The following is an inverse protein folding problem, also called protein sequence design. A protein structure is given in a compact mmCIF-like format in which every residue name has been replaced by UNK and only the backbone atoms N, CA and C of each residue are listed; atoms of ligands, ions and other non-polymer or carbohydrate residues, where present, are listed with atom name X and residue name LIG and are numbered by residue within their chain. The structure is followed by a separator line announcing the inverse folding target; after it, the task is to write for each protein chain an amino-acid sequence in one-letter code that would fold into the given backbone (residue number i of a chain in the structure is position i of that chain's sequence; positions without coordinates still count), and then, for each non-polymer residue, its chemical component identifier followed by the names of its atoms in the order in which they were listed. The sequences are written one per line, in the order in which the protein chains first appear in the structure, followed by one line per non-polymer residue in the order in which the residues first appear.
data_IF_443319079854
#
_entry.id   IF_443319079854
#
_cell.length_a   1.000
_cell.length_b   1.000
_cell.length_c   1.000
_cell.angle_alpha   90.00
_cell.angle_beta   90.00
_cell.angle_gamma   90.00
#
_symmetry.space_group_name_H-M   'P 1'
#
loop_
_entity.id
_entity.type
_entity.pdbx_description
1 polymer ?
#
# COMPACT_ATOMS: atom_id res chain seq x y z
N UNK A 1 31.80 -29.95 0.55
CA UNK A 1 30.47 -30.51 0.97
C UNK A 1 30.20 -30.26 2.46
N UNK A 2 29.03 -29.65 2.89
CA UNK A 2 28.70 -28.29 3.78
C UNK A 2 27.41 -29.70 4.66
N UNK A 3 27.99 -30.37 5.83
CA UNK A 3 26.96 -31.15 6.19
C UNK A 3 26.63 -30.44 7.61
N UNK A 4 25.03 -29.95 7.95
CA UNK A 4 24.35 -29.88 9.15
C UNK A 4 24.19 -30.66 10.17
N UNK A 5 24.80 -31.13 11.26
CA UNK A 5 24.54 -31.90 12.21
C UNK A 5 23.38 -32.00 13.13
N UNK A 6 22.94 -30.75 13.56
CA UNK A 6 21.77 -30.15 13.73
C UNK A 6 21.64 -28.22 13.58
N UNK A 7 20.67 -27.83 13.90
CA UNK A 7 19.97 -26.06 13.76
C UNK A 7 21.11 -25.04 14.03
N UNK A 8 22.16 -25.39 14.85
CA UNK A 8 23.35 -25.36 15.53
C UNK A 8 24.72 -25.62 15.08
N UNK A 9 25.01 -26.32 14.36
CA UNK A 9 26.36 -26.78 14.44
C UNK A 9 26.47 -26.98 12.94
N UNK A 10 27.92 -26.89 11.96
CA UNK A 10 28.13 -26.89 10.95
C UNK A 10 29.45 -27.66 10.86
N UNK A 11 29.23 -28.39 9.97
CA UNK A 11 30.92 -29.43 10.01
C UNK A 11 31.31 -29.19 8.36
N UNK A 12 32.31 -28.70 7.92
CA UNK A 12 32.98 -28.30 6.70
C UNK A 12 33.69 -29.68 6.50
N UNK A 13 33.63 -30.76 5.92
CA UNK A 13 34.04 -31.78 5.34
C UNK A 13 34.98 -31.22 3.93
N UNK A 14 36.05 -31.13 4.19
CA UNK A 14 37.22 -31.35 3.34
C UNK A 14 37.44 -30.00 2.78
N UNK A 15 37.50 -28.85 3.00
CA UNK A 15 37.94 -27.66 2.79
C UNK A 15 39.47 -27.54 2.70
N UNK A 16 39.53 -27.00 1.45
CA UNK A 16 40.71 -26.50 0.93
C UNK A 16 41.18 -24.68 1.62
N UNK A 17 41.79 -24.74 2.61
CA UNK A 17 42.07 -23.31 2.90
C UNK A 17 43.79 -23.18 2.97
N UNK A 18 44.18 -22.59 1.50
CA UNK A 18 45.83 -22.44 1.62
C UNK A 18 46.35 -21.24 2.28
N UNK A 19 46.20 -20.59 2.74
CA UNK A 19 46.38 -19.41 4.02
C UNK A 19 46.41 -20.40 4.70
N UNK A 20 46.28 -21.32 5.59
CA UNK A 20 45.88 -21.60 6.91
C UNK A 20 47.04 -23.48 6.50
N UNK A 21 46.92 -24.63 5.84
CA UNK A 21 47.41 -25.23 5.52
C UNK A 21 47.22 -25.48 3.58
N UNK A 22 48.65 -26.65 3.43
CA UNK A 22 48.62 -26.90 2.14
C UNK A 22 47.43 -28.23 1.80
N UNK A 23 47.38 -28.57 2.66
CA UNK A 23 46.54 -29.86 2.98
C UNK A 23 44.69 -29.32 3.06
N UNK A 24 44.11 -30.44 2.93
CA UNK A 24 42.53 -29.75 3.25
C UNK A 24 42.20 -29.77 4.96
N UNK A 25 41.20 -28.92 5.47
CA UNK A 25 41.22 -28.79 6.80
C UNK A 25 39.95 -29.08 6.58
N UNK A 26 39.53 -29.41 7.91
CA UNK A 26 38.23 -29.89 8.62
C UNK A 26 37.89 -28.04 9.43
N UNK A 27 36.30 -27.75 8.89
CA UNK A 27 36.35 -26.48 9.96
C UNK A 27 34.78 -26.90 10.62
N UNK A 28 34.57 -26.82 11.85
CA UNK A 28 33.38 -27.12 12.82
C UNK A 28 33.27 -25.58 12.99
N UNK A 29 31.67 -25.44 13.53
CA UNK A 29 31.75 -23.85 13.76
C UNK A 29 30.49 -24.46 14.86
N UNK A 30 30.31 -23.70 15.89
CA UNK A 30 28.84 -24.05 16.42
C UNK A 30 28.50 -22.60 16.65
N UNK A 31 26.97 -22.11 16.93
CA UNK A 31 26.55 -21.02 17.14
C UNK A 31 26.06 -21.21 18.67
N UNK A 32 26.09 -20.25 19.55
CA UNK A 32 25.45 -19.95 20.52
C UNK A 32 25.00 -18.72 20.78
N UNK A 33 23.45 -18.14 21.80
CA UNK A 33 23.27 -17.61 21.55
C UNK A 33 22.76 -17.38 23.41
N UNK A 34 23.25 -16.61 24.06
CA UNK A 34 23.11 -16.33 25.24
C UNK A 34 21.44 -15.66 25.43
N UNK A 35 20.98 -16.80 26.85
CA UNK A 35 19.65 -16.29 26.95
C UNK A 35 19.47 -14.52 27.43
N UNK A 36 18.49 -14.12 26.46
CA UNK A 36 18.39 -12.48 26.92
C UNK A 36 19.43 -11.90 26.25
N UNK A 37 20.44 -11.78 25.69
CA UNK A 37 21.49 -11.44 24.58
C UNK A 37 20.68 -11.34 23.25
N UNK A 38 21.19 -9.93 22.38
CA UNK A 38 21.23 -10.07 21.13
C UNK A 38 22.29 -10.64 19.83
N UNK A 39 23.58 -11.02 21.49
CA UNK A 39 24.67 -11.89 21.03
C UNK A 39 24.56 -12.83 20.18
N UNK A 40 25.21 -13.20 18.82
CA UNK A 40 25.49 -14.45 18.92
C UNK A 40 26.51 -15.27 18.18
N UNK A 41 27.61 -16.37 19.59
CA UNK A 41 28.81 -16.23 19.37
C UNK A 41 28.74 -17.32 18.50
N UNK A 42 29.81 -17.35 17.90
CA UNK A 42 30.33 -18.54 16.95
C UNK A 42 31.87 -18.70 17.47
N UNK A 43 31.57 -20.33 17.61
CA UNK A 43 32.91 -20.97 18.29
C UNK A 43 33.10 -21.52 16.78
N UNK A 44 34.66 -21.82 16.61
CA UNK A 44 35.12 -21.84 15.24
C UNK A 44 36.26 -22.98 16.01
N UNK A 45 36.49 -24.29 15.65
CA UNK A 45 37.75 -25.03 15.18
C UNK A 45 38.12 -25.45 13.97
N UNK A 46 38.94 -25.60 13.37
CA UNK A 46 39.76 -26.01 13.13
C UNK A 46 40.77 -27.21 12.76
N UNK A 47 40.24 -28.00 12.58
CA UNK A 47 41.04 -29.79 12.66
C UNK A 47 42.48 -30.37 11.04
N UNK A 48 43.30 -29.87 10.57
CA UNK A 48 44.48 -30.24 10.18
C UNK A 48 44.80 -31.35 10.02
N UNK A 49 45.49 -31.98 9.35
CA UNK A 49 46.08 -33.69 9.35
C UNK A 49 46.80 -33.75 10.60
N UNK A 50 47.67 -32.95 11.23
CA UNK A 50 48.45 -32.79 12.51
C UNK A 50 47.87 -32.49 13.88
N UNK A 51 46.29 -32.55 13.70
CA UNK A 51 45.46 -32.26 14.65
C UNK A 51 44.81 -30.93 14.58
N UNK A 52 43.87 -30.48 15.46
CA UNK A 52 43.65 -29.19 15.89
C UNK A 52 44.53 -27.85 15.87
N UNK A 53 43.99 -26.90 15.28
CA UNK A 53 44.86 -25.81 14.97
C UNK A 53 44.62 -24.87 16.32
N UNK A 54 45.10 -24.99 17.28
CA UNK A 54 44.84 -23.86 18.72
C UNK A 54 46.27 -23.17 18.94
N UNK A 55 46.13 -22.68 20.34
CA UNK A 55 47.73 -21.19 20.64
C UNK A 55 48.60 -22.69 21.11
N UNK A 56 48.72 -23.85 20.93
CA UNK A 56 50.34 -25.19 20.95
C UNK A 56 50.03 -25.10 19.62
N UNK A 57 49.73 -25.11 18.58
CA UNK A 57 50.23 -25.39 17.22
C UNK A 57 51.34 -24.43 16.99
N UNK A 58 52.22 -24.59 15.59
CA UNK A 58 52.78 -23.48 15.21
C UNK A 58 52.41 -22.00 15.05
N UNK A 59 53.39 -21.08 15.39
CA UNK A 59 52.07 -20.19 15.51
C UNK A 59 52.00 -19.39 14.43
N UNK A 60 53.17 -19.49 13.51
CA UNK A 60 52.43 -18.88 11.93
C UNK A 60 50.62 -19.40 11.00
N UNK A 61 50.80 -21.20 11.68
CA UNK A 61 49.89 -21.33 11.19
C UNK A 61 48.28 -21.26 12.33
N UNK A 62 48.87 -21.29 13.17
CA UNK A 62 47.63 -19.91 13.78
C UNK A 62 47.47 -18.91 14.07
N UNK A 63 48.80 -18.19 13.62
CA UNK A 63 48.02 -16.69 13.42
C UNK A 63 47.57 -16.68 11.89
N UNK A 64 47.26 -17.55 10.78
CA UNK A 64 46.69 -17.41 9.69
C UNK A 64 45.63 -18.19 9.77
N UNK A 65 45.07 -19.20 10.75
CA UNK A 65 43.77 -19.64 11.29
C UNK A 65 43.30 -18.64 11.68
N UNK A 66 43.64 -17.87 12.56
CA UNK A 66 43.45 -16.86 13.05
C UNK A 66 42.68 -15.66 12.33
N UNK A 67 43.42 -15.41 11.46
CA UNK A 67 43.44 -13.99 10.90
C UNK A 67 42.06 -14.80 9.81
N UNK A 68 42.39 -16.16 8.95
CA UNK A 68 40.79 -16.70 8.16
C UNK A 68 39.86 -16.74 8.92
N UNK A 69 39.59 -17.13 10.30
CA UNK A 69 38.11 -16.94 10.76
C UNK A 69 38.12 -15.12 11.00
N UNK A 70 39.15 -14.40 11.33
CA UNK A 70 38.38 -13.17 11.38
C UNK A 70 38.02 -12.56 10.37
N UNK A 71 38.88 -12.88 8.79
CA UNK A 71 38.50 -12.26 7.64
C UNK A 71 36.98 -12.85 7.79
N UNK A 72 36.68 -14.06 7.46
CA UNK A 72 35.66 -15.07 7.36
C UNK A 72 34.17 -14.61 8.02
N UNK A 73 34.63 -14.23 9.33
CA UNK A 73 33.45 -13.49 10.41
C UNK A 73 33.12 -11.80 9.83
N UNK A 74 34.05 -11.27 9.38
CA UNK A 74 33.78 -9.86 8.94
C UNK A 74 33.02 -9.51 7.76
N UNK A 75 33.50 -10.70 6.35
CA UNK A 75 32.72 -10.51 5.62
C UNK A 75 31.05 -11.32 5.59
N UNK A 76 30.89 -12.22 6.48
CA UNK A 76 29.45 -12.66 7.01
C UNK A 76 28.71 -11.42 7.39
N UNK A 77 28.84 -10.91 8.50
CA UNK A 77 28.40 -9.16 9.17
C UNK A 77 28.39 -8.47 8.20
N UNK A 78 28.90 -8.31 7.02
CA UNK A 78 28.53 -7.62 5.89
C UNK A 78 27.64 -7.31 5.07
N UNK A 79 28.08 -9.13 4.75
CA UNK A 79 26.80 -9.74 3.73
C UNK A 79 25.49 -9.68 4.80
N UNK A 80 25.42 -9.67 5.98
CA UNK A 80 23.93 -9.78 6.58
C UNK A 80 23.47 -8.40 7.03
N UNK A 81 24.59 -7.37 6.87
CA UNK A 81 24.04 -5.77 7.35
C UNK A 81 23.57 -5.80 5.67
N UNK A 82 23.78 -5.86 4.67
CA UNK A 82 23.73 -5.71 3.41
C UNK A 82 22.36 -5.91 3.28
N UNK A 83 22.39 -7.13 3.39
CA UNK A 83 20.71 -7.67 3.11
C UNK A 83 19.83 -6.89 3.82
N UNK A 84 20.26 -6.60 5.65
CA UNK A 84 19.59 -6.02 6.27
C UNK A 84 18.80 -5.01 5.86
N UNK A 85 20.11 -3.78 4.89
CA UNK A 85 19.88 -2.85 4.02
C UNK A 85 19.03 -3.05 3.61
N UNK A 86 19.04 -3.98 2.79
CA UNK A 86 18.28 -4.18 0.83
C UNK A 86 17.01 -4.30 1.44
N UNK A 87 16.83 -5.21 2.60
CA UNK A 87 14.91 -5.24 3.31
C UNK A 87 14.45 -3.95 3.73
N UNK A 88 15.66 -3.06 4.59
CA UNK A 88 15.00 -1.58 4.86
C UNK A 88 14.79 -0.86 3.88
N UNK A 89 15.53 -0.80 2.79
CA UNK A 89 15.18 0.04 1.37
C UNK A 89 13.88 -0.43 0.43
N UNK A 90 13.84 -1.49 0.68
CA UNK A 90 12.63 -2.34 0.04
C UNK A 90 11.44 -2.14 0.46
N UNK A 91 11.38 -1.90 2.17
CA UNK A 91 10.68 -1.48 2.83
C UNK A 91 10.10 -0.27 2.43
N UNK A 92 10.94 0.92 2.59
CA UNK A 92 10.60 2.58 2.58
C UNK A 92 10.03 2.39 1.01
N UNK A 93 10.56 1.99 0.08
CA UNK A 93 10.05 2.01 -1.15
C UNK A 93 8.71 1.82 -1.32
N UNK A 94 8.88 0.52 -0.59
CA UNK A 94 6.78 0.07 -0.56
C UNK A 94 6.04 1.20 0.10
N UNK A 95 6.87 1.68 1.29
CA UNK A 95 5.76 2.64 2.10
C UNK A 95 5.48 3.98 0.67
N UNK A 96 6.45 4.91 0.59
CA UNK A 96 6.53 5.44 -0.29
C UNK A 96 5.67 5.58 -1.89
N UNK A 97 5.38 4.38 -2.37
CA UNK A 97 4.32 3.51 -3.07
C UNK A 97 2.85 3.99 -2.69
N UNK A 98 2.87 3.14 -1.26
CA UNK A 98 1.51 3.13 -0.50
C UNK A 98 1.07 4.53 -0.42
N UNK A 99 1.74 5.16 0.03
CA UNK A 99 1.65 7.59 0.08
C UNK A 99 1.14 7.83 -1.39
N UNK A 100 1.67 7.10 -2.40
CA UNK A 100 1.44 7.92 -3.68
C UNK A 100 -0.16 7.26 -4.07
N UNK A 101 -0.34 6.30 -4.06
CA UNK A 101 -1.09 5.84 -4.28
C UNK A 101 -2.89 6.32 -3.05
N UNK A 102 -2.28 6.44 -2.48
CA UNK A 102 -3.35 7.20 -1.11
C UNK A 102 -3.41 9.35 -1.91
N UNK A 103 -2.42 9.38 -2.11
CA UNK A 103 -2.64 10.99 -2.68
C UNK A 103 -3.75 10.67 -3.96
N UNK A 104 -3.12 9.80 -5.11
CA UNK A 104 -4.18 9.37 -6.07
C UNK A 104 -5.27 9.15 -5.89
N UNK A 105 -5.64 8.36 -4.78
CA UNK A 105 -6.69 8.27 -4.18
C UNK A 105 -7.79 9.54 -3.58
N UNK A 106 -7.44 10.45 -3.07
CA UNK A 106 -7.73 11.39 -2.65
C UNK A 106 -7.98 12.78 -4.03
N UNK A 107 -6.87 12.60 -4.98
CA UNK A 107 -7.12 13.19 -5.87
C UNK A 107 -8.49 13.23 -6.69
N UNK A 108 -8.65 11.52 -6.99
CA UNK A 108 -9.50 10.96 -7.54
C UNK A 108 -10.75 11.37 -7.15
N UNK A 109 -11.11 11.05 -5.49
CA UNK A 109 -12.31 11.56 -4.54
C UNK A 109 -12.69 13.17 -4.98
N UNK A 110 -11.73 14.43 -5.04
CA UNK A 110 -11.64 15.21 -4.97
C UNK A 110 -12.27 16.06 -6.18
N UNK A 111 -12.10 14.97 -7.76
CA UNK A 111 -12.50 15.00 -8.85
C UNK A 111 -14.03 14.98 -8.76
N UNK A 112 -14.15 13.75 -7.84
CA UNK A 112 -15.26 13.09 -8.32
C UNK A 112 -16.60 14.21 -7.32
N UNK A 113 -16.20 14.83 -6.24
CA UNK A 113 -17.10 15.60 -5.28
C UNK A 113 -17.37 16.45 -6.49
N UNK A 114 -16.53 16.99 -6.99
CA UNK A 114 -16.78 18.32 -8.38
C UNK A 114 -17.81 17.71 -9.26
N UNK A 115 -17.64 16.57 -9.75
CA UNK A 115 -18.31 16.29 -10.92
C UNK A 115 -19.71 16.10 -10.34
N UNK A 116 -19.47 15.21 -9.03
CA UNK A 116 -21.04 15.19 -8.55
C UNK A 116 -21.93 16.65 -8.09
N UNK A 117 -21.53 17.27 -7.38
CA UNK A 117 -21.90 18.97 -7.15
C UNK A 117 -22.23 19.48 -8.46
N UNK A 118 -21.55 19.61 -9.89
CA UNK A 118 -21.92 19.82 -10.77
C UNK A 118 -23.12 18.93 -11.53
N UNK A 119 -23.46 17.51 -11.42
CA UNK A 119 -24.28 17.34 -11.88
C UNK A 119 -25.82 17.36 -10.49
N UNK A 120 -25.62 17.11 -9.51
CA UNK A 120 -26.47 17.74 -8.37
C UNK A 120 -27.08 19.54 -9.04
N UNK A 121 -26.00 20.28 -9.34
CA UNK A 121 -26.55 21.69 -9.81
C UNK A 121 -27.37 21.58 -11.28
N UNK A 122 -27.27 20.71 -12.08
CA UNK A 122 -27.58 20.30 -12.96
C UNK A 122 -29.15 19.69 -13.18
N UNK A 123 -29.38 18.77 -12.42
CA UNK A 123 -30.29 17.90 -12.04
C UNK A 123 -31.42 19.00 -10.97
N UNK A 124 -30.76 20.49 -10.25
CA UNK A 124 -31.87 21.24 -9.45
C UNK A 124 -32.30 21.93 -10.58
N UNK A 125 -31.44 22.47 -11.72
CA UNK A 125 -31.92 23.60 -12.81
C UNK A 125 -33.14 22.79 -13.63
N UNK A 126 -32.83 21.32 -14.12
CA UNK A 126 -34.11 20.32 -14.45
C UNK A 126 -35.14 20.34 -14.22
N UNK A 127 -35.02 20.02 -12.51
CA UNK A 127 -36.06 20.21 -11.64
C UNK A 127 -37.18 21.47 -11.87
N UNK A 128 -36.36 22.30 -11.45
CA UNK A 128 -37.33 23.56 -11.90
C UNK A 128 -37.68 23.51 -13.27
N UNK A 129 -36.76 23.62 -14.10
CA UNK A 129 -37.42 23.77 -15.73
C UNK A 129 -38.91 22.98 -15.46
N UNK A 130 -38.71 21.52 -15.33
CA UNK A 130 -39.80 20.22 -15.69
C UNK A 130 -41.08 20.67 -14.70
N UNK A 131 -40.84 21.39 -13.48
CA UNK A 131 -41.58 22.01 -12.91
C UNK A 131 -42.58 23.17 -13.19
N UNK A 132 -41.84 23.94 -13.53
CA UNK A 132 -42.53 25.00 -14.74
C UNK A 132 -43.11 24.26 -15.34
N UNK A 133 -42.97 23.48 -16.54
CA UNK A 133 -43.77 22.65 -17.73
C UNK A 133 -44.99 22.44 -17.05
N UNK A 134 -44.67 21.40 -16.11
CA UNK A 134 -46.14 20.91 -15.45
C UNK A 134 -46.87 22.22 -15.07
N UNK A 135 -46.33 23.28 -14.28
CA UNK A 135 -47.27 24.07 -13.67
C UNK A 135 -47.78 25.16 -14.96
N UNK A 136 -47.44 24.77 -16.04
CA UNK A 136 -48.02 25.72 -17.17
C UNK A 136 -48.91 24.94 -17.80
N UNK A 137 -48.85 24.06 -17.92
CA UNK A 137 -49.95 22.98 -17.96
C UNK A 137 -51.32 22.95 -17.34
N UNK A 138 -51.31 22.94 -16.31
CA UNK A 138 -52.03 22.80 -15.14
C UNK A 138 -53.67 23.87 -15.77
N UNK A 139 -53.61 25.11 -15.64
CA UNK A 139 -54.36 26.01 -16.05
C UNK A 139 -54.95 25.47 -17.50
N UNK A 140 -54.29 24.98 -18.24
CA UNK A 140 -54.76 24.97 -19.76
C UNK A 140 -55.20 23.59 -19.75
N UNK A 141 -54.94 22.72 -19.47
CA UNK A 141 -55.76 21.13 -18.84
C UNK A 141 -57.45 21.79 -17.94
N UNK A 142 -57.46 22.88 -17.13
CA UNK A 142 -58.45 23.11 -16.35
C UNK A 142 -59.57 23.61 -17.34
N UNK A 143 -58.86 24.82 -17.89
CA UNK A 143 -59.44 25.79 -19.03
C UNK A 143 -59.96 24.69 -20.53
N UNK A 144 -59.35 23.74 -21.07
CA UNK A 144 -59.97 23.03 -21.79
C UNK A 144 -61.11 21.77 -21.20
N UNK A 145 -60.75 21.61 -20.11
CA UNK A 145 -62.23 20.62 -19.26
C UNK A 145 -63.42 20.71 -19.52
N UNK A 146 -63.13 22.44 -19.05
CA UNK A 146 -64.53 23.10 -18.86
C UNK A 146 -64.80 23.79 -20.17
N UNK A 147 -64.44 23.83 -20.88
CA UNK A 147 -64.61 24.30 -22.22
C UNK A 147 -65.59 22.81 -22.93
N UNK A 148 -64.47 21.62 -22.52
CA UNK A 148 -65.43 20.57 -23.60
C UNK A 148 -66.17 19.82 -22.13
N UNK A 149 -66.16 20.56 -21.42
CA UNK A 149 -68.02 19.94 -20.18
C UNK A 149 -69.54 20.86 -20.77
N UNK A 150 -69.13 22.36 -21.71
CA UNK A 150 -70.38 23.15 -22.09
C UNK A 150 -70.21 22.32 -23.50
N UNK A 151 -69.41 22.50 -24.56
CA UNK A 151 -69.16 21.97 -26.23
C UNK A 151 -68.16 20.67 -26.03
N UNK A 152 -68.62 19.42 -26.00
CA UNK A 152 -68.27 18.38 -26.35
C UNK A 152 -67.34 18.27 -27.53
N UNK A 153 -66.36 17.95 -27.84
CA UNK A 153 -65.78 17.74 -29.11
C UNK A 153 -64.66 16.30 -28.99
N UNK A 154 -64.59 15.38 -29.75
CA UNK A 154 -63.23 14.31 -30.27
C UNK A 154 -62.29 15.40 -29.81
N UNK A 155 -62.05 16.19 -31.11
CA UNK A 155 -60.78 16.93 -31.21
C UNK A 155 -60.14 17.32 -29.88
N UNK A 156 -60.75 18.04 -29.02
CA UNK A 156 -60.44 18.64 -28.26
C UNK A 156 -60.36 17.64 -26.45
N UNK A 157 -61.17 16.34 -26.81
CA UNK A 157 -60.63 15.20 -25.64
C UNK A 157 -59.08 14.50 -26.42
N UNK A 158 -59.33 14.54 -27.57
CA UNK A 158 -57.54 14.41 -28.00
C UNK A 158 -56.47 15.10 -27.03
N UNK A 159 -56.91 16.60 -27.65
CA UNK A 159 -56.38 18.10 -26.95
C UNK A 159 -56.18 17.57 -25.63
N UNK A 160 -56.50 17.80 -24.76
CA UNK A 160 -56.61 17.27 -23.35
C UNK A 160 -55.73 16.00 -22.45
N UNK A 161 -56.23 14.96 -23.69
CA UNK A 161 -55.69 13.74 -23.11
C UNK A 161 -53.77 13.91 -23.69
N UNK A 162 -54.09 14.53 -24.92
CA UNK A 162 -52.32 15.29 -24.70
C UNK A 162 -51.71 16.25 -23.72
N UNK A 163 -52.00 17.13 -23.32
CA UNK A 163 -51.92 18.02 -22.46
C UNK A 163 -51.97 17.31 -20.85
N UNK A 164 -53.00 16.30 -20.62
CA UNK A 164 -52.50 15.52 -19.70
C UNK A 164 -51.10 14.37 -19.29
N UNK A 165 -51.16 13.98 -20.30
CA UNK A 165 -49.75 13.42 -21.35
C UNK A 165 -48.62 13.79 -20.52
N UNK A 166 -48.35 15.38 -21.73
CA UNK A 166 -47.15 15.89 -21.27
C UNK A 166 -47.35 16.74 -20.34
N UNK A 167 -47.99 16.83 -19.04
CA UNK A 167 -47.89 17.08 -18.05
C UNK A 167 -47.08 16.02 -16.69
N UNK A 168 -47.92 14.74 -16.93
CA UNK A 168 -47.75 13.93 -16.12
C UNK A 168 -45.77 13.33 -16.92
N UNK A 169 -45.86 13.23 -18.08
CA UNK A 169 -44.18 13.25 -18.38
C UNK A 169 -43.23 14.93 -17.81
N UNK A 170 -43.93 15.77 -17.66
CA UNK A 170 -42.99 16.46 -16.87
C UNK A 170 -43.06 16.41 -15.40
N UNK A 171 -43.77 16.09 -14.88
CA UNK A 171 -43.82 15.96 -13.65
C UNK A 171 -43.11 14.11 -12.87
N UNK A 172 -42.90 13.41 -13.88
CA UNK A 172 -41.95 12.30 -14.01
C UNK A 172 -40.50 12.72 -14.57
N UNK A 173 -40.02 13.64 -15.31
CA UNK A 173 -38.79 14.34 -15.18
C UNK A 173 -38.67 15.51 -13.98
N UNK A 174 -39.10 15.80 -13.77
CA UNK A 174 -38.93 16.27 -12.45
C UNK A 174 -38.72 15.32 -10.94
N UNK A 175 -39.14 14.49 -10.97
CA UNK A 175 -39.09 13.31 -9.87
C UNK A 175 -37.85 12.79 -10.36
N UNK A 176 -37.05 12.33 -11.05
CA UNK A 176 -36.44 11.74 -11.65
C UNK A 176 -35.17 12.79 -11.69
N UNK A 177 -35.23 14.01 -11.83
CA UNK A 177 -34.18 14.91 -11.52
C UNK A 177 -33.66 15.39 -9.79
N UNK A 178 -35.14 15.48 -9.45
CA UNK A 178 -35.11 15.03 -7.85
C UNK A 178 -34.06 13.93 -7.06
N UNK A 179 -34.34 12.95 -7.65
CA UNK A 179 -33.62 11.30 -7.11
C UNK A 179 -32.40 11.61 -7.99
N UNK A 180 -31.58 12.11 -9.07
CA UNK A 180 -30.71 12.37 -9.10
C UNK A 180 -29.83 13.30 -8.14
N UNK A 181 -30.77 14.70 -7.96
CA UNK A 181 -29.54 15.57 -7.10
C UNK A 181 -29.45 14.89 -5.83
N UNK A 182 -30.53 14.36 -5.42
CA UNK A 182 -30.02 13.62 -3.77
C UNK A 182 -29.43 12.40 -3.98
N UNK A 183 -29.12 11.92 -4.66
CA UNK A 183 -27.81 10.78 -5.39
C UNK A 183 -26.48 11.41 -5.11
N UNK A 184 -26.61 12.13 -6.34
CA UNK A 184 -25.47 13.01 -6.31
C UNK A 184 -24.72 13.83 -5.14
N UNK A 185 -25.39 14.16 -4.34
CA UNK A 185 -25.38 14.73 -3.50
C UNK A 185 -24.87 14.00 -1.97
N UNK A 186 -25.62 13.08 -1.87
CA UNK A 186 -24.61 11.56 -1.24
C UNK A 186 -23.95 10.99 -1.83
N UNK A 187 -23.45 11.37 -2.93
CA UNK A 187 -22.35 10.29 -3.46
C UNK A 187 -20.87 12.06 -2.86
N UNK A 188 -21.30 12.77 -3.18
CA UNK A 188 -20.19 13.87 -2.70
C UNK A 188 -19.91 13.74 -1.49
N UNK A 189 -20.89 13.71 -0.44
CA UNK A 189 -20.91 13.25 1.17
C UNK A 189 -19.75 12.59 1.54
N UNK A 190 -20.04 10.74 0.89
CA UNK A 190 -19.57 9.45 0.91
C UNK A 190 -17.93 10.03 0.54
N UNK A 191 -17.74 10.43 -1.01
CA UNK A 191 -16.57 11.20 -1.03
C UNK A 191 -15.35 11.98 -0.22
N UNK A 192 -16.13 12.86 0.62
CA UNK A 192 -15.93 13.95 1.61
C UNK A 192 -15.37 13.23 2.42
N UNK A 193 -16.52 11.93 2.93
CA UNK A 193 -15.76 11.02 4.50
C UNK A 193 -14.43 10.55 3.89
N UNK A 194 -14.86 9.83 2.93
CA UNK A 194 -13.58 8.68 2.32
C UNK A 194 -12.16 9.74 2.15
N UNK A 195 -12.10 10.70 1.87
CA UNK A 195 -11.24 12.11 1.69
C UNK A 195 -10.27 12.02 3.38
N UNK A 196 -11.46 12.61 4.24
CA UNK A 196 -11.14 12.60 5.84
C UNK A 196 -10.42 11.16 6.01
N UNK A 197 -11.02 10.13 5.97
CA UNK A 197 -10.13 9.00 5.97
C UNK A 197 -8.68 8.89 5.53
N UNK A 198 -8.87 8.94 4.01
CA UNK A 198 -7.43 8.83 3.24
C UNK A 198 -6.40 10.08 3.93
N UNK A 199 -6.72 10.94 4.44
CA UNK A 199 -5.54 11.96 4.70
C UNK A 199 -5.50 11.45 6.26
N UNK A 200 -6.30 11.20 7.45
CA UNK A 200 -5.97 10.21 8.05
C UNK A 200 -4.50 9.29 7.97
N UNK A 201 -5.03 8.43 7.11
CA UNK A 201 -4.17 7.05 6.21
C UNK A 201 -2.85 7.61 6.16
N UNK A 202 -2.57 9.04 5.41
CA UNK A 202 -1.51 9.41 4.53
C UNK A 202 -0.72 10.01 5.93
N UNK A 203 -1.16 10.55 6.82
CA UNK A 203 -0.63 10.83 7.92
C UNK A 203 0.39 9.81 8.85
N UNK A 204 -0.91 8.71 9.06
CA UNK A 204 0.16 7.85 9.25
C UNK A 204 0.92 6.77 8.51
N UNK A 205 1.17 6.37 7.27
CA UNK A 205 1.62 6.07 6.75
C UNK A 205 3.27 7.01 6.32
N UNK A 206 3.44 8.36 6.51
CA UNK A 206 4.05 9.45 6.66
C UNK A 206 4.82 8.99 7.56
N UNK A 207 4.44 9.05 8.98
CA UNK A 207 5.06 8.83 10.36
C UNK A 207 5.84 7.29 9.93
N UNK A 208 5.55 6.11 8.97
CA UNK A 208 6.06 4.60 8.77
C UNK A 208 7.08 5.11 7.95
N UNK A 209 7.12 6.32 7.29
CA UNK A 209 8.21 6.40 6.01
C UNK A 209 9.36 6.99 7.39
N UNK A 210 9.22 8.11 8.34
CA UNK A 210 10.04 8.70 8.66
C UNK A 210 10.81 7.53 9.93
N UNK A 211 9.95 6.65 10.55
CA UNK A 211 10.82 5.93 11.34
C UNK A 211 11.46 4.86 10.29
N UNK A 212 11.16 4.27 8.82
CA UNK A 212 11.97 3.64 8.20
C UNK A 212 13.28 4.04 7.49
N UNK A 213 12.68 5.45 7.17
CA UNK A 213 14.38 6.30 7.12
C UNK A 213 15.11 6.30 7.89
N UNK A 214 14.92 6.47 9.07
CA UNK A 214 15.76 6.53 10.08
C UNK A 214 16.51 4.89 10.86
N UNK A 215 15.40 4.22 10.18
CA UNK A 215 16.10 2.55 10.41
C UNK A 215 17.07 2.24 9.36
N UNK A 216 16.75 2.86 7.71
CA UNK A 216 17.56 2.59 6.85
C UNK A 216 18.88 3.47 7.13
N UNK A 217 19.23 4.53 7.98
CA UNK A 217 19.95 5.32 8.00
C UNK A 217 21.17 5.14 9.38
N UNK A 218 20.37 4.14 10.40
CA UNK A 218 21.18 3.23 10.98
C UNK A 218 21.87 2.02 10.69
N UNK A 219 21.27 1.59 9.61
CA UNK A 219 21.78 -0.20 9.10
C UNK A 219 23.00 0.78 8.14
N UNK A 220 22.34 1.87 7.54
CA UNK A 220 23.81 2.25 6.30
C UNK A 220 24.99 2.57 7.70
N UNK A 221 24.74 3.04 7.88
CA UNK A 221 25.88 3.38 9.53
C UNK A 221 26.73 1.89 10.18
N UNK A 222 25.83 0.96 10.60
CA UNK A 222 26.30 0.09 10.82
C UNK A 222 26.89 -0.96 9.95
N UNK A 223 26.57 -0.90 8.29
CA UNK A 223 27.17 -1.25 7.19
C UNK A 223 29.12 -0.92 7.08
N UNK A 224 28.92 0.74 7.38
CA UNK A 224 30.09 1.40 7.15
C UNK A 224 31.12 1.10 8.46
N UNK A 225 30.40 0.75 9.43
CA UNK A 225 31.50 0.32 10.36
C UNK A 225 32.21 -1.00 10.82
N UNK A 226 31.26 -1.69 9.43
CA UNK A 226 32.09 -2.90 9.55
C UNK A 226 33.19 -3.09 8.59
N UNK A 227 34.62 -3.18 9.36
CA UNK A 227 36.09 -3.42 8.65
C UNK A 227 36.54 -4.96 9.05
#
# INVERSE_FOLDING_TARGET
STSVSNKKEVIGIAALVPQVSGDTVRIMMKAEQRKGSPLLTAHVAILATNGFIGPNSDAKIFDAAKAFVQQRSTQLRRQLAEQELTLGEKGLARLNSELQDLQREKERAEAGIEKSKQRAAEAVIEQEKTKTEADELGPRITALQTELTATPSEEGTKELNGLIKDRNRAQDRTRKAQDEERSMTKKADDLAWAIKKNVEDQAKKSEAIAQQETLVKTLREKLSDIR
#
